data_IF_020130692680
#
_entry.id   IF_020130692680
#
_cell.length_a   1.000
_cell.length_b   1.000
_cell.length_c   1.000
_cell.angle_alpha   90.00
_cell.angle_beta   90.00
_cell.angle_gamma   90.00
#
_symmetry.space_group_name_H-M   'P 1'
#
loop_
_entity.id
_entity.type
_entity.pdbx_description
1 polymer ?
#
# COMPACT_ATOMS: atom_id res chain seq x y z
N UNK A 1 7.62 4.62 18.15
CA UNK A 1 5.84 4.71 17.94
C UNK A 1 5.69 3.17 17.69
N UNK A 2 4.81 2.63 18.91
CA UNK A 2 4.81 1.24 18.61
C UNK A 2 3.71 1.27 17.39
N UNK A 3 3.97 0.00 16.71
CA UNK A 3 2.82 -0.37 16.51
C UNK A 3 1.87 -0.89 16.30
N UNK A 4 0.82 -0.90 16.51
CA UNK A 4 -0.75 -1.51 17.15
C UNK A 4 -1.06 -1.61 15.93
N UNK A 5 -0.29 -3.21 15.30
CA UNK A 5 -1.61 -3.83 14.44
C UNK A 5 -2.50 -4.80 15.21
N UNK A 6 -3.64 -4.77 14.77
CA UNK A 6 -4.82 -5.51 15.67
C UNK A 6 -4.95 -6.63 14.25
N UNK A 7 -4.61 -7.92 15.03
CA UNK A 7 -4.84 -9.77 14.42
C UNK A 7 -6.17 -9.66 14.07
N UNK A 8 -7.04 -9.36 15.10
CA UNK A 8 -8.69 -9.68 15.10
C UNK A 8 -9.39 -8.73 14.26
N UNK A 9 -8.68 -7.26 14.34
CA UNK A 9 -9.40 -6.68 13.51
C UNK A 9 -9.05 -6.96 11.83
N UNK A 10 -7.85 -7.50 11.66
CA UNK A 10 -7.18 -7.79 10.61
C UNK A 10 -7.93 -8.78 9.61
N UNK A 11 -8.45 -10.07 10.84
CA UNK A 11 -8.48 -10.80 10.08
C UNK A 11 -10.61 -10.67 10.25
N UNK A 12 -11.01 -9.89 10.44
CA UNK A 12 -12.84 -9.52 10.21
C UNK A 12 -12.64 -9.16 9.29
N UNK A 13 -12.07 -8.11 8.96
CA UNK A 13 -11.61 -7.41 7.83
C UNK A 13 -11.55 -8.38 6.82
N UNK A 14 -10.41 -9.10 6.47
CA UNK A 14 -10.26 -9.94 5.31
C UNK A 14 -11.35 -10.71 5.53
N UNK A 15 -12.06 -11.22 5.95
CA UNK A 15 -13.44 -12.37 6.11
C UNK A 15 -14.48 -11.36 5.36
N UNK A 16 -14.75 -10.46 5.73
CA UNK A 16 -15.66 -9.54 5.29
C UNK A 16 -15.12 -9.53 3.68
N UNK A 17 -14.06 -8.99 3.60
CA UNK A 17 -13.77 -8.40 2.57
C UNK A 17 -13.97 -9.82 1.44
N UNK A 18 -13.99 -11.21 1.69
CA UNK A 18 -13.84 -12.48 1.09
C UNK A 18 -15.32 -12.50 0.79
N UNK A 19 -16.11 -12.36 1.55
CA UNK A 19 -17.79 -12.33 1.88
C UNK A 19 -18.50 -11.39 0.60
N UNK A 20 -18.07 -10.17 0.87
CA UNK A 20 -18.58 -8.85 0.12
C UNK A 20 -18.27 -9.54 -1.54
N UNK A 21 -16.48 -10.34 -2.02
CA UNK A 21 -16.54 -10.32 -3.55
C UNK A 21 -17.06 -11.44 -3.90
N UNK A 22 -17.55 -12.51 -2.62
CA UNK A 22 -18.22 -13.91 -3.35
C UNK A 22 -19.85 -13.63 -3.42
N UNK A 23 -20.20 -12.48 -3.34
CA UNK A 23 -21.08 -11.94 -3.43
C UNK A 23 -21.84 -10.93 -4.96
N UNK A 24 -20.81 -10.68 -5.42
CA UNK A 24 -20.48 -9.50 -6.44
C UNK A 24 -20.60 -10.67 -7.81
N UNK A 25 -21.15 -10.75 -8.51
CA UNK A 25 -21.37 -11.38 -9.74
C UNK A 25 -20.51 -10.92 -10.99
N UNK A 26 -19.70 -9.93 -10.72
CA UNK A 26 -19.18 -9.26 -11.60
C UNK A 26 -17.38 -9.05 -11.45
N UNK A 27 -16.65 -10.60 -10.74
CA UNK A 27 -15.17 -10.33 -10.14
C UNK A 27 -14.24 -10.30 -11.12
N UNK A 28 -13.87 -9.45 -11.91
CA UNK A 28 -12.87 -9.56 -12.77
C UNK A 28 -11.41 -10.16 -12.02
N UNK A 29 -10.70 -11.28 -12.45
CA UNK A 29 -10.46 -12.57 -12.49
C UNK A 29 -8.72 -11.51 -12.40
N UNK A 30 -8.20 -11.35 -11.10
CA UNK A 30 -7.03 -10.77 -10.57
C UNK A 30 -7.46 -8.84 -10.39
N UNK A 31 -8.04 -8.86 -9.20
CA UNK A 31 -8.19 -8.08 -8.09
C UNK A 31 -9.11 -7.91 -6.69
N UNK A 32 -9.04 -9.47 -6.84
CA UNK A 32 -9.90 -9.94 -5.55
C UNK A 32 -8.81 -9.87 -4.55
N UNK A 33 -7.42 -10.60 -5.37
CA UNK A 33 -6.41 -10.90 -3.77
C UNK A 33 -5.71 -9.65 -3.00
N UNK A 34 -5.79 -8.82 -4.13
CA UNK A 34 -5.50 -7.32 -3.53
C UNK A 34 -6.51 -6.36 -2.70
N UNK A 35 -7.99 -6.57 -3.16
CA UNK A 35 -8.81 -6.24 -2.33
C UNK A 35 -9.47 -7.30 -1.24
N UNK A 36 -9.33 -8.03 -0.95
CA UNK A 36 -9.25 -9.02 0.76
C UNK A 36 -7.55 -8.58 1.75
N UNK A 37 -6.78 -8.39 0.89
CA UNK A 37 -5.22 -7.87 1.04
C UNK A 37 -5.03 -6.74 1.64
N UNK A 38 -5.97 -5.97 1.20
CA UNK A 38 -6.13 -4.14 1.36
C UNK A 38 -6.57 -4.15 2.66
N UNK A 39 -8.12 -5.00 2.79
CA UNK A 39 -8.82 -5.15 3.79
C UNK A 39 -8.39 -5.69 4.86
N UNK A 40 -7.76 -6.49 4.90
CA UNK A 40 -7.33 -7.11 5.94
C UNK A 40 -6.34 -6.08 6.77
N UNK A 41 -5.37 -4.96 5.72
CA UNK A 41 -4.35 -4.13 6.06
C UNK A 41 -5.10 -2.94 6.86
N UNK A 42 -6.33 -2.62 6.27
CA UNK A 42 -7.36 -1.38 6.89
C UNK A 42 -7.16 -1.85 7.93
N UNK A 43 -7.95 -3.07 8.39
CA UNK A 43 -8.94 -3.63 9.93
C UNK A 43 -7.05 -3.57 10.80
N UNK A 44 -6.19 -4.30 10.14
CA UNK A 44 -4.96 -4.39 11.32
C UNK A 44 -4.86 -2.88 11.90
N UNK A 45 -4.55 -1.81 10.97
CA UNK A 45 -3.88 -0.69 11.17
C UNK A 45 -4.95 -0.06 11.86
N UNK A 46 -6.20 -0.53 11.72
CA UNK A 46 -7.62 0.66 12.46
C UNK A 46 -7.83 1.70 11.58
N UNK A 47 -7.53 2.40 10.21
CA UNK A 47 -7.12 3.14 9.44
C UNK A 47 -8.47 3.84 9.63
N UNK A 48 -8.90 5.39 9.88
CA UNK A 48 -9.63 6.53 9.95
C UNK A 48 -10.15 7.29 9.10
N UNK A 49 -9.03 7.42 7.55
CA UNK A 49 -9.01 7.83 6.81
C UNK A 49 -8.30 6.96 5.76
N UNK A 50 -9.37 6.26 5.06
CA UNK A 50 -8.79 5.30 3.64
C UNK A 50 -8.80 6.30 2.35
N UNK A 51 -8.11 6.40 1.51
CA UNK A 51 -7.89 6.65 0.25
C UNK A 51 -7.86 6.14 -1.18
N UNK A 52 -8.54 5.71 -1.88
CA UNK A 52 -8.26 4.92 -2.84
C UNK A 52 -8.10 6.13 -4.04
N UNK A 53 -6.97 5.66 -4.77
CA UNK A 53 -6.79 6.39 -6.45
C UNK A 53 -6.59 5.19 -7.42
N UNK A 54 -7.83 4.53 -7.94
CA UNK A 54 -7.40 3.34 -9.08
C UNK A 54 -7.11 4.35 -10.80
N UNK A 55 -6.19 3.49 -11.37
CA UNK A 55 -6.02 3.82 -12.88
C UNK A 55 -7.92 4.38 -13.32
N UNK A 56 -7.93 5.34 -14.30
CA UNK A 56 -8.39 6.10 -15.16
C UNK A 56 -8.10 5.81 -16.77
N UNK A 57 -9.14 4.46 -16.91
CA UNK A 57 -8.93 4.16 -18.15
C UNK A 57 -9.91 5.10 -18.98
N UNK A 58 -9.72 5.78 -19.95
CA UNK A 58 -10.51 6.49 -21.11
C UNK A 58 -11.48 5.85 -21.55
N UNK A 59 -12.29 4.57 -21.04
CA UNK A 59 -13.17 4.45 -21.89
C UNK A 59 -14.50 3.47 -20.86
N UNK A 60 -13.87 3.09 -19.45
CA UNK A 60 -14.79 2.74 -18.40
C UNK A 60 -15.72 3.54 -17.68
N UNK A 61 -16.58 4.55 -18.06
CA UNK A 61 -17.67 5.28 -17.39
C UNK A 61 -18.54 3.91 -16.47
N UNK A 62 -18.83 3.09 -16.96
CA UNK A 62 -18.91 1.93 -15.96
C UNK A 62 -18.37 0.46 -15.04
N UNK A 63 -16.93 0.60 -15.73
CA UNK A 63 -16.25 -0.94 -15.30
C UNK A 63 -16.21 -0.80 -14.10
N UNK A 64 -16.81 -1.37 -13.43
CA UNK A 64 -16.82 -1.99 -11.33
C UNK A 64 -15.24 -2.30 -11.26
N UNK A 65 -14.42 -1.86 -11.68
CA UNK A 65 -13.46 -2.33 -10.78
C UNK A 65 -13.52 -2.15 -9.77
N UNK A 66 -13.81 -3.40 -8.73
CA UNK A 66 -14.12 -3.79 -7.73
C UNK A 66 -12.86 -3.40 -6.85
N UNK A 67 -12.85 -2.12 -6.22
CA UNK A 67 -11.89 -1.62 -5.02
C UNK A 67 -12.22 -2.95 -4.23
N UNK A 68 -11.15 -2.94 -3.27
CA UNK A 68 -11.82 -2.39 -1.66
C UNK A 68 -12.50 -2.00 -1.06
N UNK A 69 -13.81 -2.41 -0.93
CA UNK A 69 -14.32 -1.45 -0.05
C UNK A 69 -14.25 -2.09 1.12
N UNK A 70 -12.78 -1.80 1.78
CA UNK A 70 -13.00 -2.24 3.39
C UNK A 70 -14.07 -1.91 4.12
N UNK A 71 -14.44 -2.90 4.90
CA UNK A 71 -15.53 -2.82 5.97
C UNK A 71 -15.42 -1.42 7.04
N UNK A 72 -15.32 -0.25 6.60
CA UNK A 72 -14.77 1.27 7.21
C UNK A 72 -15.94 1.37 8.08
N UNK A 73 -16.99 0.67 7.86
CA UNK A 73 -18.39 0.60 9.04
C UNK A 73 -17.99 0.11 9.70
N UNK A 74 -17.15 -1.08 10.21
CA UNK A 74 -16.60 -1.82 11.42
C UNK A 74 -15.79 -0.82 12.07
N UNK A 75 -14.93 -0.19 11.73
CA UNK A 75 -14.14 1.03 12.20
C UNK A 75 -14.52 1.86 12.53
N UNK A 76 -15.34 2.77 12.13
CA UNK A 76 -15.88 4.00 11.41
C UNK A 76 -15.18 5.09 11.29
N UNK A 77 -14.63 4.48 10.28
CA UNK A 77 -13.26 5.10 9.50
C UNK A 77 -13.86 5.93 8.05
N UNK A 78 -13.27 6.64 7.45
CA UNK A 78 -13.73 7.40 6.37
C UNK A 78 -13.05 6.78 5.19
N UNK A 79 -13.65 6.46 3.87
CA UNK A 79 -13.30 6.45 2.55
C UNK A 79 -13.79 6.86 1.37
N UNK A 80 -12.74 7.51 1.21
CA UNK A 80 -13.17 8.24 -0.60
C UNK A 80 -12.29 7.28 -1.63
N UNK A 81 -13.07 7.28 -2.33
CA UNK A 81 -11.74 7.24 -4.02
C UNK A 81 -11.86 8.23 -4.75
N UNK A 82 -11.05 8.51 -5.50
CA UNK A 82 -10.28 10.02 -5.93
C UNK A 82 -9.94 9.18 -7.88
N UNK A 83 -10.97 9.73 -8.46
CA UNK A 83 -10.93 9.18 -10.08
C UNK A 83 -9.99 10.26 -10.65
N UNK A 84 -10.98 11.63 -10.78
CA UNK A 84 -9.72 12.74 -11.58
C UNK A 84 -9.34 13.90 -10.42
N UNK A 85 -8.25 14.50 -10.70
CA UNK A 85 -7.05 15.28 -10.24
C UNK A 85 -7.25 14.96 -8.69
N UNK A 86 -6.32 13.88 -8.60
CA UNK A 86 -6.58 13.08 -7.38
C UNK A 86 -5.20 13.04 -6.93
N UNK A 87 -3.98 14.38 -7.22
CA UNK A 87 -3.19 14.85 -6.70
C UNK A 87 -3.76 16.30 -6.02
N UNK A 88 -4.68 16.95 -6.91
CA UNK A 88 -5.32 18.49 -5.86
C UNK A 88 -6.63 17.98 -5.19
N UNK A 89 -6.94 16.48 -4.98
CA UNK A 89 -7.85 16.20 -4.06
C UNK A 89 -7.18 15.73 -2.78
N UNK A 90 -6.68 15.13 -3.22
CA UNK A 90 -5.12 14.16 -2.05
C UNK A 90 -4.43 15.59 -1.22
N UNK A 91 -4.25 16.55 -1.98
CA UNK A 91 -3.67 17.89 -1.46
C UNK A 91 -4.27 18.77 -0.45
N UNK A 92 -6.03 18.32 -0.65
CA UNK A 92 -6.76 18.72 0.26
C UNK A 92 -6.95 18.07 1.77
N UNK A 93 -6.33 16.65 1.52
CA UNK A 93 -6.48 15.45 2.59
C UNK A 93 -5.35 15.53 3.45
N UNK A 94 -5.69 16.03 4.88
CA UNK A 94 -4.80 15.68 6.28
C UNK A 94 -5.39 14.56 7.23
N UNK A 95 -4.43 13.72 7.40
CA UNK A 95 -4.96 12.74 8.38
C UNK A 95 -5.22 11.11 7.62
N UNK A 96 -4.23 11.24 6.66
CA UNK A 96 -4.59 10.22 5.51
C UNK A 96 -3.51 8.89 6.54
N UNK A 97 -4.45 7.35 6.82
CA UNK A 97 -4.07 6.53 7.41
C UNK A 97 -3.08 5.31 6.51
N UNK A 98 -3.90 5.61 5.29
CA UNK A 98 -3.88 4.53 4.39
C UNK A 98 -4.30 4.98 2.79
N UNK A 99 -3.51 4.60 2.02
CA UNK A 99 -3.65 5.13 0.80
C UNK A 99 -3.53 4.14 -0.02
N UNK A 100 -4.16 3.65 -1.31
CA UNK A 100 -4.04 2.46 -2.35
C UNK A 100 -4.05 3.54 -3.34
N UNK A 101 -3.12 3.08 -4.20
CA UNK A 101 -3.20 3.77 -5.60
C UNK A 101 -2.55 2.77 -6.49
N UNK A 102 -3.31 2.84 -7.80
CA UNK A 102 -2.71 2.09 -8.83
C UNK A 102 -1.62 2.72 -9.48
N UNK A 103 -0.82 1.80 -9.68
CA UNK A 103 0.58 1.90 -10.53
C UNK A 103 0.70 2.38 -11.67
N UNK A 104 -0.59 2.34 -12.45
CA UNK A 104 -0.39 2.55 -14.23
C UNK A 104 -0.59 3.77 -14.27
N UNK A 105 -1.54 4.60 -12.56
CA UNK A 105 -1.89 5.88 -13.04
C UNK A 105 -0.69 7.08 -13.39
N UNK A 106 -0.90 8.20 -14.50
CA UNK A 106 0.25 8.63 -14.86
C UNK A 106 0.51 10.06 -13.80
N UNK A 107 -0.38 10.11 -12.67
CA UNK A 107 -0.59 11.06 -11.83
C UNK A 107 -0.09 10.33 -10.48
N UNK A 108 -0.05 9.06 -10.61
CA UNK A 108 0.66 8.55 -9.09
C UNK A 108 1.37 9.15 -8.48
N UNK A 109 2.53 9.42 -8.79
CA UNK A 109 3.77 10.19 -7.76
C UNK A 109 3.50 11.50 -7.59
N UNK A 110 2.63 11.95 -8.23
CA UNK A 110 1.97 13.47 -7.87
C UNK A 110 0.97 13.10 -6.82
N UNK A 111 0.28 12.16 -6.28
CA UNK A 111 -1.10 11.72 -5.44
C UNK A 111 0.24 11.07 -4.51
N UNK A 112 1.19 10.92 -4.22
CA UNK A 112 2.42 10.31 -3.34
C UNK A 112 2.53 11.42 -2.71
N UNK A 113 2.98 12.64 -3.59
CA UNK A 113 3.72 13.92 -3.10
C UNK A 113 2.67 14.92 -2.21
N UNK A 114 1.50 14.86 -2.53
CA UNK A 114 0.15 15.23 -1.96
C UNK A 114 -0.30 14.67 -0.71
N UNK A 115 0.16 13.18 -0.40
CA UNK A 115 -0.24 12.58 0.64
C UNK A 115 0.21 13.05 1.88
N UNK A 116 -0.77 13.24 2.89
CA UNK A 116 -0.36 14.22 4.26
C UNK A 116 -0.56 12.86 5.13
N UNK A 117 0.49 12.25 5.67
CA UNK A 117 -0.04 11.19 6.80
C UNK A 117 -0.45 12.17 8.02
N UNK A 118 -1.03 11.51 9.04
CA UNK A 118 -1.41 11.51 10.50
C UNK A 118 -0.32 11.52 11.31
N UNK A 119 -0.73 11.68 12.58
CA UNK A 119 0.78 11.95 13.61
C UNK A 119 1.23 10.18 13.57
N UNK A 120 0.17 9.19 13.35
CA UNK A 120 0.88 7.56 13.22
C UNK A 120 1.27 7.47 12.22
N UNK A 121 1.77 8.27 11.40
CA UNK A 121 2.36 7.69 10.04
C UNK A 121 0.90 7.20 8.81
N UNK A 122 1.19 6.49 7.32
CA UNK A 122 0.73 6.18 6.66
C UNK A 122 0.67 4.96 6.28
N UNK A 123 0.10 3.78 5.77
CA UNK A 123 0.13 3.03 5.21
C UNK A 123 0.16 3.45 3.80
N UNK A 124 0.68 2.75 2.67
CA UNK A 124 0.90 3.00 0.95
C UNK A 124 0.42 1.59 0.50
N UNK A 125 -0.32 1.40 -0.20
CA UNK A 125 -0.63 0.27 -1.18
C UNK A 125 -0.09 0.15 -3.04
N UNK A 126 0.84 0.44 -3.28
CA UNK A 126 1.07 0.37 -4.90
C UNK A 126 0.41 -0.86 -5.33
N UNK A 127 -0.47 -1.60 -6.81
CA UNK A 127 -0.12 -1.73 -7.60
C UNK A 127 -0.65 -1.74 -8.84
N UNK A 128 -0.47 -3.12 -9.40
CA UNK A 128 -1.29 -2.94 -11.13
C UNK A 128 -0.24 -2.74 -11.95
N UNK A 129 1.24 -3.02 -11.83
CA UNK A 129 2.34 -2.56 -13.44
C UNK A 129 3.02 -3.76 -12.76
N UNK A 130 3.08 -5.11 -12.05
CA UNK A 130 4.36 -5.75 -11.71
C UNK A 130 5.54 -5.72 -11.72
N UNK A 131 5.84 -4.03 -11.49
CA UNK A 131 7.17 -3.15 -11.44
C UNK A 131 7.69 -3.10 -9.65
N UNK A 132 8.29 -3.71 -9.49
CA UNK A 132 9.13 -3.47 -8.16
C UNK A 132 9.97 -1.72 -8.40
N UNK A 133 9.61 -0.59 -7.94
CA UNK A 133 10.40 0.58 -7.88
C UNK A 133 11.61 0.85 -6.77
N UNK A 134 12.49 1.09 -7.27
CA UNK A 134 13.67 1.17 -6.49
C UNK A 134 13.07 2.43 -5.33
N UNK A 135 13.79 1.64 -4.27
CA UNK A 135 13.44 2.63 -3.44
C UNK A 135 13.92 4.05 -2.80
N UNK A 136 14.94 4.55 -3.66
CA UNK A 136 15.21 5.72 -4.06
C UNK A 136 14.13 6.83 -4.78
N UNK A 137 13.49 5.66 -5.83
CA UNK A 137 12.88 6.49 -6.61
C UNK A 137 11.65 6.93 -6.15
N UNK A 138 11.20 5.67 -4.62
CA UNK A 138 9.78 6.17 -4.39
C UNK A 138 9.93 6.84 -3.17
N UNK A 139 10.84 6.83 -2.47
CA UNK A 139 11.35 7.96 -1.35
C UNK A 139 11.63 9.45 -1.80
N UNK A 140 11.84 9.45 -2.95
CA UNK A 140 11.56 11.01 -3.87
C UNK A 140 10.33 11.10 -4.28
N UNK A 141 9.04 10.12 -4.07
CA UNK A 141 8.04 10.07 -4.46
C UNK A 141 7.46 10.71 -3.52
N UNK A 142 7.81 10.68 -1.82
CA UNK A 142 6.66 10.82 -0.98
C UNK A 142 6.91 12.38 -0.29
N UNK A 143 5.86 12.85 -0.10
CA UNK A 143 5.75 14.15 0.86
C UNK A 143 6.90 14.74 1.44
N UNK A 144 7.27 15.66 1.51
CA UNK A 144 8.37 16.34 2.48
C UNK A 144 8.43 16.21 3.68
N UNK A 145 8.97 15.72 4.76
CA UNK A 145 8.50 15.49 5.77
C UNK A 145 8.45 14.16 6.51
N UNK A 146 8.18 13.07 5.53
CA UNK A 146 7.73 11.87 5.45
C UNK A 146 9.07 10.88 5.47
N UNK A 147 8.91 9.91 5.55
CA UNK A 147 10.03 8.81 5.28
C UNK A 147 9.38 7.28 5.29
N UNK A 148 10.18 6.45 4.38
CA UNK A 148 9.76 4.78 4.25
C UNK A 148 10.08 4.56 5.03
N UNK A 149 9.97 3.66 6.37
CA UNK A 149 10.12 3.07 7.43
C UNK A 149 10.31 1.64 7.35
N UNK A 150 9.83 0.73 6.92
CA UNK A 150 9.57 -0.36 5.83
C UNK A 150 8.66 -0.46 4.99
N UNK A 151 9.44 -1.40 3.43
CA UNK A 151 8.52 -1.78 2.68
C UNK A 151 8.36 -3.58 2.24
N UNK A 152 7.35 -3.45 1.48
CA UNK A 152 7.73 -5.55 1.17
C UNK A 152 6.89 -5.40 -0.08
N UNK A 153 7.75 -5.91 -1.13
CA UNK A 153 7.25 -6.45 -2.67
C UNK A 153 6.35 -8.18 -2.35
N UNK A 154 4.97 -7.89 -2.95
CA UNK A 154 4.53 -9.23 -2.29
C UNK A 154 3.49 -9.71 -3.86
N UNK A 155 3.66 -10.96 -3.85
CA UNK A 155 3.67 -11.31 -5.05
C UNK A 155 2.17 -11.60 -5.40
N UNK A 156 1.11 -11.09 -5.43
CA UNK A 156 -0.44 -10.77 -4.96
C UNK A 156 -0.89 -10.44 -6.53
N UNK A 157 -1.61 -11.17 -7.12
CA UNK A 157 -2.10 -10.66 -8.62
C UNK A 157 -0.97 -10.13 -9.85
N UNK A 158 -0.75 -9.45 -9.88
CA UNK A 158 -0.05 -8.31 -10.70
C UNK A 158 1.73 -7.76 -9.89
N UNK A 159 1.29 -8.27 -8.53
CA UNK A 159 2.28 -7.49 -7.79
C UNK A 159 1.61 -6.32 -7.26
N UNK A 160 2.14 -6.54 -5.78
CA UNK A 160 1.92 -5.70 -4.79
C UNK A 160 3.30 -5.03 -3.89
N UNK A 161 3.00 -3.92 -3.48
CA UNK A 161 4.04 -3.10 -2.58
C UNK A 161 3.69 -2.36 -1.73
N UNK A 162 3.88 -2.50 -0.53
CA UNK A 162 2.98 -1.73 0.50
C UNK A 162 4.53 -1.24 1.33
N UNK A 163 3.95 -0.27 1.54
CA UNK A 163 4.87 1.19 2.48
C UNK A 163 4.55 0.87 3.64
N UNK A 164 5.41 1.40 4.65
CA UNK A 164 4.66 1.88 5.91
C UNK A 164 5.76 3.42 5.92
N UNK A 165 5.03 4.32 6.06
CA UNK A 165 5.46 5.70 5.54
C UNK A 165 5.32 6.63 7.05
N UNK A 166 6.27 6.64 7.48
CA UNK A 166 6.38 7.87 9.07
C UNK A 166 6.72 8.94 8.68
N UNK A 167 6.00 9.83 10.06
CA UNK A 167 6.50 11.36 9.77
C UNK A 167 7.54 11.60 10.48
N UNK A 168 8.36 12.64 10.73
CA UNK A 168 8.91 13.58 10.87
C UNK A 168 10.73 13.03 10.57
N UNK A 169 11.40 13.24 11.91
CA UNK A 169 12.94 12.42 12.00
C UNK A 169 13.13 10.86 12.38
N UNK A 170 13.65 10.33 11.87
CA UNK A 170 13.64 8.66 12.31
C UNK A 170 14.65 7.73 11.16
N UNK A 171 14.69 7.15 11.65
CA UNK A 171 15.22 5.64 10.61
C UNK A 171 14.34 5.43 9.67
N UNK A 172 14.90 5.90 8.68
CA UNK A 172 14.40 5.48 7.38
C UNK A 172 14.79 3.93 6.98
N UNK A 173 14.72 3.22 5.79
CA UNK A 173 15.34 2.25 4.56
C UNK A 173 16.75 2.63 4.44
N UNK A 174 16.86 3.48 4.20
CA UNK A 174 18.66 3.94 3.98
C UNK A 174 19.63 4.15 5.49
N UNK A 175 19.06 4.43 6.56
CA UNK A 175 19.34 4.33 8.09
C UNK A 175 20.25 2.95 8.13
N UNK A 176 19.36 2.10 7.92
CA UNK A 176 20.28 0.30 7.77
C UNK A 176 21.13 -0.13 7.24
N UNK A 177 21.76 0.89 6.09
CA UNK A 177 23.42 0.78 5.31
C UNK A 177 24.44 1.49 6.21
N UNK A 178 24.68 0.66 7.46
CA UNK A 178 25.88 1.20 8.41
C UNK A 178 26.65 1.09 6.56
N UNK A 179 28.03 1.89 7.51
CA UNK A 179 28.87 2.08 6.57
C UNK A 179 29.38 1.36 6.03
N UNK A 180 29.92 0.95 4.75
CA UNK A 180 30.36 -0.65 4.39
C UNK A 180 31.15 -1.86 5.08
N UNK A 181 30.43 -1.92 5.94
CA UNK A 181 31.38 -3.47 6.51
C UNK A 181 30.36 -4.59 5.44
N UNK A 182 31.11 -4.99 4.74
CA UNK A 182 30.90 -5.66 3.69
C UNK A 182 30.18 -7.02 4.61
N UNK A 183 28.50 -7.33 4.18
CA UNK A 183 27.88 -8.34 4.70
C UNK A 183 28.63 -9.15 4.25
N UNK A 184 28.75 -10.28 4.91
CA UNK A 184 29.35 -11.70 4.64
C UNK A 184 27.86 -12.18 3.76
N UNK A 185 26.77 -11.56 4.30
CA UNK A 185 25.44 -12.21 4.35
C UNK A 185 25.21 -11.97 2.10
N UNK A 186 24.69 -12.88 1.50
CA UNK A 186 23.70 -12.89 0.17
C UNK A 186 22.66 -13.52 0.46
N UNK A 187 22.07 -12.44 0.38
CA UNK A 187 20.29 -13.08 0.45
C UNK A 187 19.97 -13.25 -1.21
N UNK A 188 19.38 -14.44 -1.55
CA UNK A 188 18.46 -14.38 -2.86
C UNK A 188 17.28 -15.13 -2.57
N UNK A 189 16.38 -14.55 -3.14
CA UNK A 189 15.20 -15.22 -3.12
C UNK A 189 14.31 -15.79 -4.71
N UNK A 190 14.40 -17.21 -4.38
CA UNK A 190 13.93 -17.62 -5.23
C UNK A 190 12.31 -16.87 -5.69
N UNK A 191 12.13 -16.89 -7.59
CA UNK A 191 11.03 -15.47 -7.73
C UNK A 191 9.20 -16.88 -8.03
N UNK A 192 9.98 -18.25 -8.33
CA UNK A 192 8.61 -19.42 -8.04
C UNK A 192 8.66 -19.74 -7.07
N UNK A 193 9.72 -19.93 -5.85
CA UNK A 193 8.83 -20.56 -4.68
C UNK A 193 8.77 -18.98 -3.75
N UNK A 194 8.94 -17.81 -3.71
CA UNK A 194 9.17 -16.47 -2.44
C UNK A 194 9.74 -17.65 -1.17
N UNK A 195 10.80 -18.90 -1.80
CA UNK A 195 11.67 -19.07 -0.41
C UNK A 195 13.27 -17.99 -0.47
N UNK A 196 13.76 -17.70 0.43
CA UNK A 196 14.68 -16.85 1.29
C UNK A 196 15.97 -17.61 1.55
N UNK A 197 17.12 -17.42 0.44
CA UNK A 197 18.21 -17.86 0.52
C UNK A 197 19.56 -17.44 1.02
N UNK A 198 19.99 -17.19 2.28
CA UNK A 198 21.55 -16.57 2.99
C UNK A 198 22.33 -17.38 3.11
N UNK A 199 23.37 -16.93 1.90
CA UNK A 199 24.32 -17.50 1.59
C UNK A 199 25.40 -17.06 2.42
N UNK A 200 26.71 -17.11 3.04
CA UNK A 200 27.78 -16.89 3.89
C UNK A 200 29.00 -17.19 2.58
N UNK A 201 29.53 -15.31 2.48
CA UNK A 201 30.71 -15.32 1.73
C UNK A 201 31.76 -15.83 3.15
N UNK A 202 32.88 -16.63 2.69
CA UNK A 202 33.89 -16.98 3.48
C UNK A 202 34.67 -16.26 3.68
#
# INVERSE_FOLDING_TARGET
>A
MKLVWCPETASQAFIAGVSALSESEHSPAGSAGVAELVSAMVGGWNAQLVVEAPEVSATDSATHSAAPRPPAQRTGGRYARVLADADRVMAGLDGVDFLVVDARRRDATAVLAAARPGARGMVVVRHGDGRRRGTKALEASMAAGTRIVRSVYLPVDKGVEVLHVGVGKGPSIQARRSPRVSSRWIRHVDQETGEEHLFRRQ
#
